data_IF_369561812615
#
_entry.id   IF_369561812615
#
_cell.length_a   1.000
_cell.length_b   1.000
_cell.length_c   1.000
_cell.angle_alpha   90.00
_cell.angle_beta   90.00
_cell.angle_gamma   90.00
#
_symmetry.space_group_name_H-M   'P 1'
#
loop_
_entity.id
_entity.type
_entity.pdbx_description
1 polymer ?
#
# COMPACT_ATOMS: atom_id res chain seq x y z
N UNK A 1 -8.67 8.89 11.52
CA UNK A 1 -9.06 7.96 12.69
C UNK A 1 -10.32 6.84 11.37
N UNK A 2 -9.75 5.57 11.81
CA UNK A 2 -10.37 4.64 10.79
C UNK A 2 -11.02 3.89 11.34
N UNK A 3 -12.56 3.25 11.34
CA UNK A 3 -13.02 2.92 12.57
C UNK A 3 -12.96 1.46 12.51
N UNK A 4 -12.71 0.67 11.48
CA UNK A 4 -12.50 -0.40 11.62
C UNK A 4 -11.00 -1.03 12.39
N UNK A 5 -10.02 -0.04 12.08
CA UNK A 5 -8.84 -0.20 12.21
C UNK A 5 -8.66 0.23 13.92
N UNK A 6 -9.70 0.89 14.20
CA UNK A 6 -9.39 1.14 15.71
C UNK A 6 -10.00 0.69 16.53
N UNK A 7 -11.16 -0.30 16.12
CA UNK A 7 -12.08 -1.19 16.71
C UNK A 7 -11.41 -2.59 16.72
N UNK A 8 -10.42 -3.00 15.75
CA UNK A 8 -9.64 -4.01 15.95
C UNK A 8 -10.97 -4.93 14.97
N UNK A 9 -11.78 -4.59 14.08
CA UNK A 9 -12.28 -5.87 13.60
C UNK A 9 -11.41 -6.09 12.52
N UNK A 10 -11.55 -7.71 11.84
CA UNK A 10 -11.22 -8.23 11.10
C UNK A 10 -11.15 -7.32 9.07
N UNK A 11 -9.57 -6.73 9.44
CA UNK A 11 -9.29 -5.68 8.73
C UNK A 11 -9.00 -6.73 6.96
N UNK A 12 -9.38 -6.47 5.98
CA UNK A 12 -9.20 -6.92 4.92
C UNK A 12 -7.78 -5.89 4.16
N UNK A 13 -7.35 -6.60 3.50
CA UNK A 13 -5.91 -6.57 2.76
C UNK A 13 -6.84 -5.49 1.42
N UNK A 14 -7.89 -5.66 1.46
CA UNK A 14 -8.38 -4.69 0.51
C UNK A 14 -9.02 -3.31 0.87
N UNK A 15 -9.11 -3.66 2.31
CA UNK A 15 -9.40 -2.15 2.93
C UNK A 15 -8.41 -1.28 3.60
N UNK A 16 -7.29 -2.06 3.65
CA UNK A 16 -5.64 -1.38 4.00
C UNK A 16 -5.29 -0.66 2.62
N UNK A 17 -5.16 -1.72 1.73
CA UNK A 17 -4.69 -1.15 0.43
C UNK A 17 -5.39 -0.32 -0.41
N UNK A 18 -6.61 0.08 -0.20
CA UNK A 18 -7.07 0.65 -1.33
C UNK A 18 -7.87 1.52 -0.16
N UNK A 19 -9.15 1.69 1.10
CA UNK A 19 -9.84 2.66 1.39
C UNK A 19 -9.40 3.03 3.23
N UNK A 20 -8.17 2.81 3.44
CA UNK A 20 -7.96 2.95 5.12
C UNK A 20 -7.22 4.09 4.76
N UNK A 21 -8.18 4.89 5.68
CA UNK A 21 -7.75 6.41 5.75
C UNK A 21 -6.27 6.72 6.52
N UNK A 22 -6.27 5.87 7.69
CA UNK A 22 -5.35 5.84 8.55
C UNK A 22 -3.46 5.75 7.44
N UNK A 23 -3.72 4.76 6.85
CA UNK A 23 -2.40 4.58 6.11
C UNK A 23 -2.76 5.09 4.52
N UNK A 24 -3.61 6.25 4.43
CA UNK A 24 -3.53 6.83 3.09
C UNK A 24 -2.36 7.63 2.34
N UNK A 25 -1.32 8.11 3.49
CA UNK A 25 -0.25 8.67 3.29
C UNK A 25 1.15 7.52 2.83
N UNK A 26 1.01 6.58 3.66
CA UNK A 26 2.26 5.22 3.84
C UNK A 26 1.72 4.46 2.55
N UNK A 27 0.46 4.57 2.15
CA UNK A 27 0.17 3.78 0.89
C UNK A 27 0.88 4.68 -0.49
N UNK A 28 0.48 6.00 -0.03
CA UNK A 28 0.93 6.81 -1.56
C UNK A 28 2.07 6.89 -1.48
N UNK A 29 2.78 7.03 -0.98
CA UNK A 29 4.17 6.81 -0.80
C UNK A 29 4.75 5.39 -1.42
N UNK A 30 3.86 4.48 -1.11
CA UNK A 30 4.45 3.06 -1.55
C UNK A 30 4.39 3.19 -3.22
N UNK A 31 3.16 3.35 -3.22
CA UNK A 31 2.48 3.68 -4.69
C UNK A 31 3.11 4.32 -5.99
N UNK A 32 4.03 5.48 -5.01
CA UNK A 32 4.79 6.30 -5.95
C UNK A 32 5.71 5.81 -6.62
N UNK A 33 6.75 5.36 -5.31
CA UNK A 33 7.95 4.62 -5.40
C UNK A 33 7.64 3.34 -6.58
N UNK A 34 6.89 2.25 -6.60
CA UNK A 34 6.08 1.16 -7.07
C UNK A 34 6.04 1.52 -8.84
N UNK A 35 5.42 3.15 -8.89
CA UNK A 35 5.12 3.99 -10.68
C UNK A 35 6.44 4.14 -10.76
N UNK A 36 7.66 4.62 -9.77
CA UNK A 36 8.48 5.46 -10.23
C UNK A 36 9.70 4.58 -10.73
N UNK A 37 9.54 3.32 -10.47
CA UNK A 37 10.57 1.98 -10.25
C UNK A 37 10.08 1.09 -11.42
N UNK A 38 8.83 1.09 -11.95
CA UNK A 38 7.75 0.92 -13.46
C UNK A 38 8.62 1.61 -14.52
N UNK A 39 8.84 2.99 -14.56
CA UNK A 39 9.19 4.09 -15.51
C UNK A 39 8.04 4.54 -15.78
N UNK A 40 6.79 4.73 -14.90
CA UNK A 40 6.06 5.78 -14.60
C UNK A 40 5.76 7.31 -14.60
N UNK A 41 5.14 7.93 -14.80
CA UNK A 41 5.68 9.34 -14.64
C UNK A 41 4.96 9.92 -13.46
N UNK A 42 5.64 10.23 -12.24
CA UNK A 42 4.96 10.74 -10.94
C UNK A 42 4.17 11.81 -10.85
N UNK A 43 3.77 12.49 -12.10
CA UNK A 43 2.77 13.22 -12.18
C UNK A 43 1.34 12.57 -12.80
N UNK A 44 1.52 11.37 -13.41
CA UNK A 44 0.57 10.34 -13.94
C UNK A 44 -0.12 10.38 -12.57
N UNK A 45 -1.35 11.45 -12.11
CA UNK A 45 -2.22 10.52 -11.14
C UNK A 45 -2.35 9.80 -11.09
N UNK A 46 -2.56 9.38 -9.54
CA UNK A 46 -3.03 7.93 -9.41
C UNK A 46 -4.29 7.65 -9.37
N UNK A 47 -4.59 7.26 -11.18
CA UNK A 47 -5.98 7.47 -11.60
C UNK A 47 -6.48 5.84 -12.02
N UNK A 48 -5.43 4.65 -11.43
CA UNK A 48 -5.72 3.60 -10.91
C UNK A 48 -7.19 3.19 -10.32
N UNK A 49 -7.67 2.67 -11.09
CA UNK A 49 -8.91 2.50 -10.20
C UNK A 49 -8.61 1.30 -8.95
N UNK A 50 -9.08 1.62 -7.39
CA UNK A 50 -8.08 0.54 -6.55
C UNK A 50 -8.39 -0.86 -7.03
N UNK A 51 -8.94 -1.52 -7.46
CA UNK A 51 -8.78 -2.62 -8.26
C UNK A 51 -7.54 -2.89 -8.84
N UNK A 52 -6.74 -2.17 -9.67
CA UNK A 52 -5.94 -2.14 -10.48
C UNK A 52 -4.55 -1.77 -10.08
N UNK A 53 -4.63 -1.71 -8.74
CA UNK A 53 -3.43 -1.09 -7.54
C UNK A 53 -3.75 -2.74 -6.96
N UNK A 54 -4.59 -3.66 -6.51
CA UNK A 54 -4.49 -5.06 -6.30
C UNK A 54 -3.68 -5.83 -7.38
N UNK A 55 -4.46 -5.04 -8.82
CA UNK A 55 -3.29 -6.12 -9.72
C UNK A 55 -1.64 -5.67 -9.87
N UNK A 56 -1.61 -4.41 -9.45
CA UNK A 56 -0.13 -4.03 -9.36
C UNK A 56 0.60 -4.89 -8.43
N UNK A 57 0.01 -4.98 -7.08
CA UNK A 57 0.57 -5.43 -5.80
C UNK A 57 0.52 -6.83 -5.45
N UNK A 58 -0.67 -7.10 -6.08
CA UNK A 58 -0.98 -9.12 -6.28
C UNK A 58 -0.43 -9.74 -7.68
N UNK A 59 -0.59 -8.80 -9.01
CA UNK A 59 -0.03 -9.45 -10.27
C UNK A 59 1.75 -9.04 -10.37
N UNK A 60 2.44 -8.72 -9.16
CA UNK A 60 3.91 -8.14 -9.30
C UNK A 60 4.36 -9.29 -10.27
N UNK A 61 5.04 -8.59 -11.12
CA UNK A 61 5.33 -9.02 -12.23
C UNK A 61 6.89 -9.79 -11.99
N UNK A 62 7.52 -10.56 -12.65
CA UNK A 62 8.79 -11.53 -12.87
C UNK A 62 9.56 -10.26 -12.46
N UNK A 63 9.74 -9.15 -12.82
CA UNK A 63 10.68 -8.51 -13.40
C UNK A 63 10.45 -7.24 -11.90
N UNK A 64 9.98 -7.94 -10.51
CA UNK A 64 10.32 -7.16 -9.06
C UNK A 64 11.76 -6.67 -9.13
N UNK A 65 12.29 -5.56 -9.07
CA UNK A 65 13.72 -5.60 -8.72
C UNK A 65 13.59 -5.32 -6.66
N UNK A 66 14.96 -4.88 -6.21
CA UNK A 66 15.12 -5.42 -4.94
C UNK A 66 14.01 -3.92 -4.08
N UNK A 67 13.99 -3.11 -4.48
CA UNK A 67 13.56 -1.74 -4.19
C UNK A 67 11.59 -1.59 -4.10
N UNK A 68 11.04 -2.31 -5.26
CA UNK A 68 9.75 -2.48 -5.17
C UNK A 68 9.43 -3.35 -4.43
N UNK A 69 10.34 -4.65 -3.48
CA UNK A 69 10.02 -5.12 -3.20
C UNK A 69 10.24 -5.06 -1.36
N UNK A 70 11.20 -3.79 -1.40
CA UNK A 70 11.33 -3.30 0.12
C UNK A 70 10.79 -2.18 0.24
N UNK A 71 10.27 -1.49 -0.37
CA UNK A 71 8.91 -0.42 -0.29
C UNK A 71 7.59 -1.35 0.05
N UNK A 72 7.45 -2.08 -0.45
CA UNK A 72 5.83 -3.10 -0.12
C UNK A 72 6.31 -3.55 0.90
N UNK A 73 7.18 -4.22 1.26
CA UNK A 73 7.67 -4.84 2.84
C UNK A 73 7.77 -3.80 4.06
N UNK A 74 8.38 -2.35 3.73
CA UNK A 74 8.19 -1.13 4.35
C UNK A 74 6.68 -0.86 4.76
N UNK A 75 6.15 -0.89 3.59
CA UNK A 75 4.72 -0.64 3.82
C UNK A 75 4.06 -1.62 5.03
N UNK A 76 4.11 -3.07 4.68
CA UNK A 76 3.10 -3.91 5.08
C UNK A 76 4.17 -4.13 7.05
N UNK A 77 5.48 -3.59 6.94
CA UNK A 77 5.57 -3.87 8.66
C UNK A 77 5.08 -2.59 9.20
N UNK A 78 5.32 -1.52 8.47
CA UNK A 78 4.69 -0.06 9.36
C UNK A 78 3.70 -0.12 9.95
N UNK A 79 2.74 -1.13 8.69
CA UNK A 79 0.81 -1.24 9.12
C UNK A 79 1.34 -2.41 10.42
N UNK A 80 2.31 -3.53 10.30
CA UNK A 80 2.24 -4.20 11.23
C UNK A 80 2.32 -3.70 12.73
N UNK A 81 3.73 -2.87 12.64
CA UNK A 81 4.47 -2.42 14.20
C UNK A 81 3.18 -1.44 14.17
N UNK A 82 2.38 -0.18 13.83
CA UNK A 82 0.89 0.30 14.22
C UNK A 82 0.44 -0.35 15.08
N UNK A 83 -0.11 -1.73 14.71
CA UNK A 83 -0.83 -2.54 15.51
C UNK A 83 -0.75 -3.12 16.66
N UNK A 84 0.51 -3.57 17.03
CA UNK A 84 1.89 -3.95 17.71
C UNK A 84 2.25 -3.05 18.92
N UNK A 85 1.77 -1.81 18.55
CA UNK A 85 1.78 -0.70 19.17
C UNK A 85 0.27 -0.17 19.66
N UNK A 86 -0.70 -0.87 19.76
CA UNK A 86 -2.04 -0.29 20.50
C UNK A 86 -2.14 -1.56 21.13
N UNK A 87 -1.30 -2.22 21.26
CA UNK A 87 -2.28 -3.37 22.54
C UNK A 87 -1.33 -2.61 24.10
#
# INVERSE_FOLDING_TARGET
MCQMCDLGEDETVEHVILECVKYARDRYEMMQMVLTEQGHNRNERVEKMGREWMVVLLGLKREMNERMIEAVNEFLERMWRARCTDD
#
